data_IF_569451033863
#
_entry.id   IF_569451033863
#
_cell.length_a   1.000
_cell.length_b   1.000
_cell.length_c   1.000
_cell.angle_alpha   90.00
_cell.angle_beta   90.00
_cell.angle_gamma   90.00
#
_symmetry.space_group_name_H-M   'P 1'
#
loop_
_entity.id
_entity.type
_entity.pdbx_description
1 polymer ?
#
# COMPACT_ATOMS: atom_id res chain seq x y z
N UNK A 1 37.63 34.58 -20.68
CA UNK A 1 37.58 33.31 -19.50
C UNK A 1 35.94 33.70 -18.68
N UNK A 2 34.83 33.14 -19.07
CA UNK A 2 33.81 33.43 -17.95
C UNK A 2 34.06 32.32 -16.71
N UNK A 3 34.61 32.73 -16.11
CA UNK A 3 34.51 31.96 -14.98
C UNK A 3 33.22 31.65 -14.26
N UNK A 4 32.33 31.01 -14.16
CA UNK A 4 31.18 30.20 -13.40
C UNK A 4 31.00 30.85 -12.41
N UNK A 5 30.68 31.81 -11.87
CA UNK A 5 30.14 32.54 -10.68
C UNK A 5 29.59 31.91 -9.61
N UNK A 6 28.84 30.30 -9.68
CA UNK A 6 28.51 29.73 -8.73
C UNK A 6 29.49 28.95 -8.42
N UNK A 7 30.23 28.28 -7.17
CA UNK A 7 30.68 27.14 -6.46
C UNK A 7 29.08 26.53 -6.11
N UNK A 8 28.33 25.42 -6.94
CA UNK A 8 27.65 24.44 -6.21
C UNK A 8 28.22 23.26 -5.48
N UNK A 9 27.76 23.62 -4.07
CA UNK A 9 27.40 22.51 -2.97
C UNK A 9 27.14 21.55 -3.39
N UNK A 10 26.99 20.36 -3.99
CA UNK A 10 26.18 19.39 -4.36
C UNK A 10 26.43 18.37 -2.82
N UNK A 11 24.80 18.20 -2.03
CA UNK A 11 24.86 17.25 -0.88
C UNK A 11 23.46 16.22 -1.29
N UNK A 12 24.67 14.93 -1.05
CA UNK A 12 23.16 13.83 -1.52
C UNK A 12 22.73 13.73 -0.06
N UNK A 13 21.31 13.50 -0.18
CA UNK A 13 20.51 13.03 0.51
C UNK A 13 20.50 11.28 1.09
N UNK A 14 20.58 11.05 -0.09
CA UNK A 14 19.89 9.59 -0.74
C UNK A 14 21.07 9.18 -1.94
N UNK A 15 21.55 7.93 -2.51
CA UNK A 15 22.01 7.29 -3.31
C UNK A 15 21.02 6.07 -4.11
N UNK A 16 20.02 6.51 -5.34
CA UNK A 16 19.61 6.14 -5.87
C UNK A 16 20.41 5.54 -7.24
N UNK A 17 20.57 4.62 -7.42
CA UNK A 17 21.43 3.73 -8.42
C UNK A 17 20.41 4.14 -10.11
N UNK A 18 19.52 4.08 -9.89
CA UNK A 18 19.25 4.09 -11.16
C UNK A 18 17.32 4.49 -11.27
N UNK A 19 16.81 4.31 -12.29
CA UNK A 19 15.51 4.66 -12.43
C UNK A 19 14.72 3.90 -12.23
N UNK A 20 15.04 2.37 -11.92
CA UNK A 20 14.34 1.21 -11.46
C UNK A 20 14.08 1.33 -10.19
N UNK A 21 15.30 1.77 -9.72
CA UNK A 21 15.00 1.93 -7.44
C UNK A 21 14.65 3.20 -7.44
N UNK A 22 14.29 4.36 -8.25
CA UNK A 22 13.56 5.56 -7.73
C UNK A 22 11.66 4.95 -8.05
N UNK A 23 11.45 4.01 -9.18
CA UNK A 23 10.24 3.97 -9.42
C UNK A 23 9.87 3.02 -8.46
N UNK A 24 10.77 1.64 -7.91
CA UNK A 24 10.57 0.56 -7.28
C UNK A 24 9.22 0.66 -6.28
N UNK A 25 9.20 1.90 -5.20
CA UNK A 25 8.61 2.18 -3.98
C UNK A 25 6.99 2.26 -4.66
N UNK A 26 6.51 3.00 -5.69
CA UNK A 26 5.64 3.22 -6.70
C UNK A 26 4.94 1.53 -7.27
N UNK A 27 5.90 0.75 -7.91
CA UNK A 27 5.46 -0.14 -8.76
C UNK A 27 5.12 -1.42 -7.46
N UNK A 28 6.16 -1.34 -6.43
CA UNK A 28 5.62 -2.50 -5.22
C UNK A 28 4.04 -2.02 -5.01
N UNK A 29 4.18 -0.61 -4.56
CA UNK A 29 2.91 -0.56 -3.87
C UNK A 29 1.65 -0.90 -4.91
N UNK A 30 1.68 -0.68 -5.87
CA UNK A 30 1.02 -0.68 -7.17
C UNK A 30 0.30 -2.58 -7.10
N UNK A 31 1.26 -3.23 -7.14
CA UNK A 31 1.57 -4.48 -7.49
C UNK A 31 0.54 -5.00 -5.89
N UNK A 32 1.04 -4.68 -4.81
CA UNK A 32 0.20 -5.01 -3.88
C UNK A 32 -1.29 -4.89 -3.74
N UNK A 33 -1.50 -3.74 -4.09
CA UNK A 33 -3.06 -3.23 -4.29
C UNK A 33 -3.75 -4.26 -5.63
N UNK A 34 -3.54 -4.29 -6.52
CA UNK A 34 -3.47 -5.04 -7.19
C UNK A 34 -3.90 -6.45 -6.83
N UNK A 35 -3.07 -7.05 -6.34
CA UNK A 35 -3.28 -8.20 -5.85
C UNK A 35 -4.28 -8.30 -5.19
N UNK A 36 -4.54 -7.57 -4.26
CA UNK A 36 -5.72 -7.64 -3.42
C UNK A 36 -6.80 -7.72 -3.48
N UNK A 37 -6.94 -6.73 -5.38
CA UNK A 37 -8.38 -6.42 -5.87
C UNK A 37 -8.79 -7.68 -6.69
N UNK A 38 -7.40 -8.18 -7.41
CA UNK A 38 -7.76 -9.55 -8.20
C UNK A 38 -8.25 -10.56 -7.32
N UNK A 39 -7.48 -10.94 -5.80
CA UNK A 39 -8.58 -11.93 -5.27
C UNK A 39 -10.09 -11.60 -4.38
N UNK A 40 -10.38 -10.13 -3.89
CA UNK A 40 -11.26 -9.75 -4.14
C UNK A 40 -12.10 -9.99 -4.97
N UNK A 41 -12.06 -10.18 -6.45
CA UNK A 41 -13.15 -10.33 -7.62
C UNK A 41 -13.36 -11.49 -7.34
N UNK A 42 -11.90 -12.36 -7.58
CA UNK A 42 -11.67 -13.93 -7.96
C UNK A 42 -12.48 -14.75 -6.53
N UNK A 43 -12.40 -14.42 -5.24
CA UNK A 43 -12.89 -15.02 -4.18
C UNK A 43 -14.20 -14.35 -3.96
N UNK A 44 -15.37 -15.74 -3.69
CA UNK A 44 -16.91 -15.46 -3.22
C UNK A 44 -16.43 -15.12 -1.95
N UNK A 45 -16.88 -14.15 -1.53
CA UNK A 45 -16.43 -13.16 -0.50
C UNK A 45 -17.34 -13.65 0.66
N UNK A 46 -18.89 -13.28 0.32
CA UNK A 46 -20.15 -13.13 0.80
C UNK A 46 -20.28 -14.89 0.74
N UNK A 47 -20.10 -15.55 0.44
CA UNK A 47 -20.51 -17.01 0.46
C UNK A 47 -19.67 -17.90 1.34
N UNK A 48 -21.15 -17.78 2.63
CA UNK A 48 -21.12 -19.05 3.72
C UNK A 48 -20.67 -20.52 3.28
N UNK A 49 -19.40 -20.68 3.74
CA UNK A 49 -19.58 -22.54 3.55
C UNK A 49 -19.42 -22.70 4.39
N UNK A 50 -20.24 -22.38 5.31
CA UNK A 50 -20.59 -23.45 6.14
C UNK A 50 -22.39 -23.30 6.74
N UNK A 51 -23.31 -23.90 6.72
CA UNK A 51 -24.79 -23.51 6.51
C UNK A 51 -25.20 -23.12 8.70
N UNK A 52 -24.23 -23.87 9.28
CA UNK A 52 -24.47 -24.30 10.70
C UNK A 52 -23.35 -23.48 11.71
N UNK A 53 -22.91 -22.60 10.94
CA UNK A 53 -21.43 -21.52 11.82
C UNK A 53 -22.14 -20.22 11.90
N UNK A 54 -21.26 -19.88 13.45
CA UNK A 54 -21.75 -18.52 13.65
C UNK A 54 -21.29 -17.42 12.81
N UNK A 55 -21.60 -16.27 12.72
CA UNK A 55 -21.59 -14.85 12.30
C UNK A 55 -19.86 -14.96 12.12
N UNK A 56 -19.39 -14.60 13.45
CA UNK A 56 -17.90 -14.42 13.92
C UNK A 56 -17.14 -15.30 13.33
N UNK A 57 -17.53 -17.19 13.39
CA UNK A 57 -16.80 -17.94 12.81
C UNK A 57 -16.46 -17.73 11.02
N UNK A 58 -17.88 -16.95 10.69
CA UNK A 58 -17.49 -17.13 9.29
C UNK A 58 -16.86 -15.24 9.19
N UNK A 59 -16.69 -14.64 9.85
CA UNK A 59 -15.71 -13.28 10.13
C UNK A 59 -14.38 -13.57 10.02
N UNK A 60 -14.12 -14.06 11.17
CA UNK A 60 -12.79 -14.97 11.29
C UNK A 60 -12.26 -15.46 10.21
N UNK A 61 -13.13 -16.73 9.42
CA UNK A 61 -12.91 -17.55 8.31
C UNK A 61 -11.93 -16.48 7.13
N UNK A 62 -12.85 -15.42 6.83
CA UNK A 62 -13.07 -14.82 5.34
C UNK A 62 -11.73 -13.78 5.90
N UNK A 63 -11.13 -13.22 7.02
CA UNK A 63 -10.07 -12.35 7.92
C UNK A 63 -8.98 -13.05 7.81
N UNK A 64 -9.00 -14.60 7.94
CA UNK A 64 -7.45 -15.41 8.09
C UNK A 64 -7.70 -15.92 6.72
N UNK A 65 -8.86 -15.61 6.32
CA UNK A 65 -7.78 -16.28 4.51
C UNK A 65 -7.38 -14.94 3.99
N UNK A 66 -8.11 -13.91 3.74
CA UNK A 66 -7.52 -12.74 3.08
C UNK A 66 -5.76 -12.33 3.97
N UNK A 67 -6.13 -12.26 5.40
CA UNK A 67 -4.74 -12.26 5.80
C UNK A 67 -3.93 -13.23 5.35
N UNK A 68 -4.04 -14.60 5.26
CA UNK A 68 -2.90 -14.98 4.86
C UNK A 68 -2.35 -15.20 3.64
N UNK A 69 -3.83 -14.70 2.44
CA UNK A 69 -3.25 -13.88 0.90
C UNK A 69 -2.15 -13.17 0.94
N UNK A 70 -2.88 -12.05 1.53
CA UNK A 70 -1.87 -10.72 2.28
C UNK A 70 -0.83 -10.52 2.21
N UNK A 71 -0.58 -11.72 3.54
CA UNK A 71 0.83 -12.01 3.86
C UNK A 71 1.90 -12.93 2.79
N UNK A 72 0.93 -13.38 2.38
CA UNK A 72 1.73 -14.59 1.29
C UNK A 72 2.42 -13.73 0.11
N UNK A 73 1.06 -12.82 -0.44
CA UNK A 73 1.13 -11.89 -1.68
C UNK A 73 3.02 -11.02 -0.97
N UNK A 74 2.76 -10.48 0.36
CA UNK A 74 3.59 -9.26 0.18
C UNK A 74 5.20 -9.95 0.34
N UNK A 75 4.95 -11.34 1.42
CA UNK A 75 6.58 -11.73 1.22
C UNK A 75 7.18 -11.95 -0.09
N UNK A 76 6.11 -12.58 -0.82
CA UNK A 76 6.95 -13.76 -2.31
C UNK A 76 7.39 -12.18 -3.16
N UNK A 77 6.24 -11.36 -3.37
CA UNK A 77 6.45 -9.86 -3.75
C UNK A 77 8.18 -9.26 -3.35
N UNK A 78 8.10 -9.26 -2.11
CA UNK A 78 9.33 -8.44 -1.73
C UNK A 78 10.57 -9.46 -2.15
N UNK A 79 10.38 -10.90 -1.71
CA UNK A 79 11.58 -11.74 -1.48
C UNK A 79 12.02 -11.94 -3.66
N UNK A 80 11.04 -11.57 -3.97
CA UNK A 80 11.12 -11.88 -5.68
C UNK A 80 11.92 -10.24 -6.31
N UNK A 81 11.60 -9.43 -5.73
CA UNK A 81 12.04 -8.00 -6.02
C UNK A 81 13.44 -8.01 -5.62
N UNK A 82 13.83 -8.30 -4.35
CA UNK A 82 15.36 -8.40 -3.66
C UNK A 82 16.19 -9.53 -5.01
N UNK A 83 15.25 -10.92 -5.06
CA UNK A 83 15.99 -12.23 -6.15
C UNK A 83 16.50 -11.62 -7.22
N UNK A 84 15.50 -10.18 -7.77
CA UNK A 84 15.79 -9.95 -9.10
C UNK A 84 16.73 -8.85 -9.16
N UNK A 85 17.42 -8.45 -7.89
CA UNK A 85 18.89 -7.24 -7.54
C UNK A 85 17.94 -6.41 -7.18
N UNK A 86 17.04 -5.73 -6.90
CA UNK A 86 16.88 -5.07 -6.07
C UNK A 86 17.49 -4.30 -4.64
N UNK A 87 18.18 -3.70 -4.89
CA UNK A 87 19.07 -3.45 -3.26
C UNK A 87 18.40 -2.52 -2.53
N UNK A 88 18.51 -3.26 -1.41
CA UNK A 88 17.01 -2.56 -0.29
C UNK A 88 18.22 -2.27 1.30
N UNK A 89 18.06 -1.19 1.97
CA UNK A 89 19.30 -0.58 2.59
C UNK A 89 18.97 -0.96 3.91
N UNK A 90 17.35 -1.74 3.88
CA UNK A 90 16.68 -2.02 5.44
C UNK A 90 15.53 -2.64 5.24
N UNK A 91 16.14 -4.05 4.88
CA UNK A 91 15.34 -5.25 4.41
C UNK A 91 14.28 -5.16 5.55
N UNK A 92 14.26 -5.12 7.09
CA UNK A 92 13.32 -4.94 8.00
C UNK A 92 12.05 -3.83 7.51
N UNK A 93 12.16 -2.97 7.49
CA UNK A 93 11.37 -2.07 6.78
C UNK A 93 10.74 -2.32 5.51
N UNK A 94 11.29 -2.79 4.80
CA UNK A 94 11.21 -3.12 3.33
C UNK A 94 9.94 -3.89 3.87
N UNK A 95 10.03 -5.20 4.34
CA UNK A 95 9.08 -6.44 4.45
C UNK A 95 7.86 -5.71 5.71
N UNK A 96 8.36 -5.01 6.52
CA UNK A 96 7.63 -4.17 7.18
C UNK A 96 6.47 -3.47 6.43
N UNK A 97 6.56 -2.97 5.51
CA UNK A 97 6.21 -1.71 4.87
C UNK A 97 4.96 -2.60 3.47
N UNK A 98 5.63 -3.57 3.37
CA UNK A 98 5.10 -4.77 2.63
C UNK A 98 3.78 -5.44 3.00
N UNK A 99 4.20 -6.15 4.14
CA UNK A 99 3.31 -6.86 4.72
C UNK A 99 1.94 -5.68 5.44
N UNK A 100 2.37 -4.49 5.79
CA UNK A 100 1.24 -3.59 6.10
C UNK A 100 0.60 -2.99 5.12
N UNK A 101 1.15 -2.75 4.26
CA UNK A 101 0.39 -2.00 3.42
C UNK A 101 -0.21 -3.20 2.41
N UNK A 102 0.37 -3.97 2.17
CA UNK A 102 -0.92 -5.75 1.70
C UNK A 102 -2.16 -6.09 2.48
N UNK A 103 -1.85 -5.85 3.77
CA UNK A 103 -2.89 -6.06 4.62
C UNK A 103 -4.18 -4.53 5.16
N UNK A 104 -3.44 -3.75 4.93
CA UNK A 104 -4.83 -2.39 4.64
C UNK A 104 -4.95 -2.44 2.98
N UNK A 105 -4.57 -2.65 1.90
CA UNK A 105 -5.01 -3.15 0.92
C UNK A 105 -5.94 -4.29 0.63
N UNK A 106 -5.75 -4.99 1.29
CA UNK A 106 -6.83 -6.65 1.32
C UNK A 106 -8.02 -6.00 2.38
N UNK A 107 -8.03 -5.64 3.50
CA UNK A 107 -9.07 -5.31 3.97
C UNK A 107 -9.93 -4.24 3.94
N UNK A 108 -9.69 -3.93 3.37
CA UNK A 108 -10.04 -2.04 2.67
C UNK A 108 -11.01 -2.76 1.79
N UNK A 109 -10.06 -3.52 0.58
CA UNK A 109 -10.71 -3.88 -0.81
C UNK A 109 -12.14 -4.69 -0.30
N UNK A 110 -11.71 -5.58 1.05
CA UNK A 110 -12.25 -6.77 1.53
C UNK A 110 -13.97 -6.11 2.22
N UNK A 111 -14.01 -4.95 2.39
CA UNK A 111 -14.88 -4.00 3.21
C UNK A 111 -15.72 -3.36 2.09
N UNK A 112 -14.96 -3.25 1.51
CA UNK A 112 -15.73 -2.52 0.35
C UNK A 112 -17.01 -3.46 -0.72
N UNK A 113 -16.24 -4.84 -0.90
CA UNK A 113 -16.78 -5.83 -2.04
C UNK A 113 -17.61 -6.22 -0.71
N UNK A 114 -17.34 -6.87 0.45
CA UNK A 114 -18.71 -6.99 1.29
C UNK A 114 -19.56 -5.82 2.06
N UNK A 115 -19.34 -5.20 1.56
CA UNK A 115 -20.59 -3.87 1.59
C UNK A 115 -21.65 -3.79 0.51
N UNK A 116 -21.25 -3.43 -0.76
CA UNK A 116 -21.53 -2.88 -1.74
C UNK A 116 -21.51 -4.17 -2.71
N UNK A 117 -20.78 -5.32 -2.81
CA UNK A 117 -20.44 -6.49 -3.72
C UNK A 117 -20.13 -5.81 -5.26
N UNK A 118 -20.36 -5.70 -6.51
CA UNK A 118 -20.17 -5.55 -7.53
C UNK A 118 -19.31 -3.74 -7.91
N UNK A 119 -20.67 -3.28 -7.17
CA UNK A 119 -19.99 -1.58 -6.79
C UNK A 119 -19.18 -1.00 -6.29
N UNK A 120 -18.83 -2.09 -4.68
CA UNK A 120 -17.73 -2.05 -4.05
C UNK A 120 -16.53 -2.20 -4.68
N UNK A 121 -16.34 -3.06 -5.30
CA UNK A 121 -15.40 -3.94 -6.07
C UNK A 121 -14.48 -2.18 -7.08
N UNK A 122 -16.02 -1.76 -7.91
CA UNK A 122 -15.87 -0.96 -8.35
C UNK A 122 -15.57 0.68 -7.87
N UNK A 123 -15.66 0.58 -6.78
CA UNK A 123 -15.23 1.67 -6.09
C UNK A 123 -13.61 0.89 -5.84
N UNK A 124 -13.51 0.45 -5.51
CA UNK A 124 -11.86 -0.15 -5.23
C UNK A 124 -11.20 0.14 -6.17
N UNK A 125 -11.25 -0.23 -7.40
CA UNK A 125 -10.89 0.43 -8.52
C UNK A 125 -10.89 1.95 -9.30
N UNK A 126 -11.70 2.44 -8.60
CA UNK A 126 -11.78 3.98 -8.97
C UNK A 126 -10.45 4.53 -7.42
N UNK A 127 -10.67 3.89 -6.53
CA UNK A 127 -9.92 4.03 -5.22
C UNK A 127 -8.26 3.82 -5.94
N UNK A 128 -7.92 3.09 -6.85
CA UNK A 128 -6.66 2.63 -7.36
C UNK A 128 -6.46 3.61 -8.50
N UNK A 129 -7.46 3.98 -9.17
CA UNK A 129 -7.08 5.09 -9.93
C UNK A 129 -6.65 6.30 -9.83
N UNK A 130 -7.34 6.76 -8.08
CA UNK A 130 -6.68 8.37 -7.51
C UNK A 130 -5.64 8.10 -6.90
N UNK A 131 -5.35 6.68 -6.25
CA UNK A 131 -3.85 6.31 -5.87
C UNK A 131 -2.94 6.32 -6.43
N UNK A 132 -2.76 5.94 -8.16
CA UNK A 132 -2.35 6.27 -9.14
C UNK A 132 -1.98 7.85 -9.30
N UNK A 133 -2.34 8.43 -9.36
CA UNK A 133 -2.38 9.94 -9.55
C UNK A 133 -1.93 10.94 -8.34
N UNK A 134 -1.86 10.51 -6.67
CA UNK A 134 -2.02 11.61 -5.76
C UNK A 134 -1.72 11.10 -5.11
N UNK A 135 -0.92 9.38 -5.31
CA UNK A 135 0.13 8.96 -3.90
C UNK A 135 1.99 9.63 -4.43
N UNK A 136 1.80 10.65 -5.26
CA UNK A 136 3.49 10.97 -5.14
C UNK A 136 4.34 9.94 -5.42
N UNK A 137 4.33 9.12 -6.48
CA UNK A 137 4.84 8.38 -6.84
C UNK A 137 5.85 8.06 -7.75
N UNK A 138 5.58 8.62 -9.09
CA UNK A 138 5.75 9.47 -10.32
C UNK A 138 6.13 10.71 -10.36
N UNK A 139 5.24 11.74 -9.74
CA UNK A 139 5.24 12.98 -9.92
C UNK A 139 5.65 13.42 -8.31
N UNK A 140 6.51 14.98 -7.95
CA UNK A 140 6.00 15.42 -7.13
C UNK A 140 4.68 15.84 -6.59
N UNK A 141 4.70 15.99 -5.96
CA UNK A 141 3.06 16.53 -5.37
C UNK A 141 2.68 18.07 -5.68
N UNK A 142 4.14 19.04 -5.71
CA UNK A 142 3.66 20.24 -5.76
C UNK A 142 4.08 20.99 -6.72
N UNK A 143 3.82 19.81 -8.28
CA UNK A 143 3.28 20.04 -9.39
C UNK A 143 2.21 19.16 -10.03
N UNK A 144 1.14 19.04 -9.42
CA UNK A 144 0.46 18.41 -9.09
C UNK A 144 -0.75 19.20 -9.26
N UNK A 145 -2.00 18.58 -9.94
CA UNK A 145 -3.22 19.35 -9.42
C UNK A 145 -3.94 19.42 -7.87
N UNK A 146 -4.30 20.64 -7.57
CA UNK A 146 -4.67 20.85 -6.00
C UNK A 146 -6.01 19.72 -5.88
N UNK A 147 -6.68 19.14 -6.23
CA UNK A 147 -7.11 18.18 -6.35
C UNK A 147 -6.66 16.34 -5.81
N UNK A 148 -5.59 16.61 -6.28
CA UNK A 148 -5.05 15.17 -6.69
C UNK A 148 -4.02 16.16 -4.79
N UNK A 149 -3.65 17.17 -4.51
CA UNK A 149 -2.59 16.94 -2.97
C UNK A 149 -3.96 17.34 -2.57
N UNK A 150 -4.99 17.45 -2.47
CA UNK A 150 -6.45 17.45 -1.11
C UNK A 150 -6.19 16.23 -1.45
N UNK A 151 -6.49 15.13 -1.72
CA UNK A 151 -6.67 13.91 -1.12
C UNK A 151 -5.39 13.26 -1.04
N UNK A 152 -3.58 13.81 -1.16
CA UNK A 152 -2.79 12.73 -0.74
C UNK A 152 -2.92 12.58 0.56
N UNK A 153 -2.97 12.94 1.54
CA UNK A 153 -3.06 12.53 2.91
C UNK A 153 -4.21 11.35 3.15
N UNK A 154 -5.36 11.23 2.48
CA UNK A 154 -6.00 10.48 2.60
C UNK A 154 -5.77 9.35 1.74
N UNK A 155 -4.62 8.67 1.12
CA UNK A 155 -4.31 7.78 0.13
C UNK A 155 -3.07 6.77 1.33
N UNK A 156 -4.03 5.58 1.30
CA UNK A 156 -2.82 4.72 2.25
C UNK A 156 -1.58 4.35 1.50
N UNK A 157 -1.46 4.32 0.05
CA UNK A 157 -0.63 4.59 -1.10
C UNK A 157 0.77 5.11 -0.76
N UNK A 158 0.17 6.70 -0.51
CA UNK A 158 1.27 7.85 -0.17
C UNK A 158 2.08 7.16 1.20
N UNK A 159 1.67 6.74 1.98
CA UNK A 159 2.49 6.06 3.06
C UNK A 159 3.68 4.78 2.55
N UNK A 160 2.85 4.26 2.04
CA UNK A 160 3.36 3.11 1.56
C UNK A 160 4.40 3.89 0.78
N UNK A 161 4.61 3.97 -0.19
CA UNK A 161 5.92 4.59 -1.23
C UNK A 161 6.41 5.24 -0.58
N UNK A 162 6.59 5.93 0.72
CA UNK A 162 7.20 6.66 1.23
C UNK A 162 8.21 5.93 2.51
N UNK A 163 7.36 5.03 2.55
CA UNK A 163 7.83 3.80 3.53
C UNK A 163 8.65 3.05 2.61
N UNK A 164 8.38 2.86 1.70
CA UNK A 164 9.49 2.00 0.65
C UNK A 164 10.18 2.89 0.36
N UNK A 165 10.37 4.04 -0.02
CA UNK A 165 11.78 4.97 -0.71
C UNK A 165 12.46 4.56 0.47
N UNK A 166 11.92 5.48 2.14
CA UNK A 166 12.91 4.96 3.18
C UNK A 166 13.70 3.61 3.40
N UNK A 167 12.83 2.46 2.79
CA UNK A 167 13.74 1.11 3.25
C UNK A 167 14.63 1.25 2.16
N UNK A 168 14.46 1.74 1.04
CA UNK A 168 15.23 1.27 -0.21
C UNK A 168 16.65 2.14 -0.50
N UNK A 169 16.41 3.41 -0.30
CA UNK A 169 17.53 4.36 -0.24
C UNK A 169 17.71 5.26 1.28
N UNK A 170 17.10 5.58 1.95
CA UNK A 170 16.94 6.14 3.62
C UNK A 170 16.52 7.24 2.87
N UNK A 171 17.28 8.13 4.22
CA UNK A 171 16.86 9.48 4.00
C UNK A 171 15.59 10.63 4.57
N UNK A 172 14.98 9.36 4.65
CA UNK A 172 13.33 10.17 5.23
C UNK A 172 13.64 10.60 6.87
N UNK A 173 13.36 11.22 7.58
CA UNK A 173 13.21 11.41 8.75
C UNK A 173 12.28 10.29 9.41
N UNK A 174 12.58 9.77 10.84
CA UNK A 174 11.91 8.55 11.62
C UNK A 174 10.83 8.61 11.68
N UNK A 175 10.42 10.37 12.37
CA UNK A 175 9.43 10.50 12.45
C UNK A 175 8.18 10.53 11.25
N UNK A 176 8.41 10.54 9.97
CA UNK A 176 7.80 10.31 8.89
C UNK A 176 7.55 9.28 8.94
N UNK A 177 8.36 8.25 8.37
CA UNK A 177 8.47 6.89 8.78
C UNK A 177 7.32 6.07 9.32
N UNK A 178 7.57 6.42 10.67
CA UNK A 178 6.58 6.16 11.67
C UNK A 178 5.05 6.90 11.69
N UNK A 179 4.87 7.67 11.36
CA UNK A 179 3.40 8.39 10.60
C UNK A 179 2.73 7.64 9.46
N UNK A 180 3.92 6.90 8.81
CA UNK A 180 3.57 6.20 7.37
C UNK A 180 2.99 4.70 8.50
N UNK A 181 3.90 4.21 8.90
CA UNK A 181 2.99 2.93 9.88
C UNK A 181 1.75 3.26 10.74
N UNK A 182 2.04 4.10 11.36
CA UNK A 182 0.69 4.24 11.89
C UNK A 182 -0.81 4.54 11.25
N UNK A 183 -0.42 5.31 9.92
CA UNK A 183 -1.41 5.21 8.89
C UNK A 183 -2.20 4.37 8.64
N UNK A 184 -1.24 3.14 7.56
CA UNK A 184 -1.40 2.60 7.66
C UNK A 184 -2.02 1.30 8.46
N UNK A 185 -1.76 0.98 10.03
CA UNK A 185 -2.36 0.44 11.06
C UNK A 185 -3.99 1.06 11.14
N UNK A 186 -4.19 2.28 11.16
CA UNK A 186 -4.88 2.94 11.30
C UNK A 186 -6.39 2.24 10.15
N UNK A 187 -5.70 2.55 8.79
CA UNK A 187 -6.36 1.90 7.87
C UNK A 187 -6.82 0.33 7.74
N UNK A 188 -5.97 -0.34 8.39
CA UNK A 188 -5.81 -1.85 8.49
C UNK A 188 -6.97 -2.32 9.63
N UNK A 189 -7.18 -1.49 10.37
CA UNK A 189 -7.91 -1.50 11.44
C UNK A 189 -9.31 -0.88 11.41
N UNK A 190 -9.34 0.30 10.75
CA UNK A 190 -10.75 0.58 10.48
C UNK A 190 -11.34 -0.13 9.74
N UNK A 191 -10.81 -0.79 8.67
CA UNK A 191 -11.55 -1.54 7.69
C UNK A 191 -11.77 -2.89 8.29
N UNK A 192 -11.06 -3.50 9.45
CA UNK A 192 -12.08 -4.72 9.97
C UNK A 192 -12.67 -4.32 10.64
N UNK A 193 -13.03 -3.31 11.51
CA UNK A 193 -14.04 -2.68 12.39
C UNK A 193 -15.31 -2.74 11.66
N UNK A 194 -14.97 -2.02 10.39
CA UNK A 194 -16.12 -1.73 9.49
C UNK A 194 -16.81 -2.82 8.99
N UNK A 195 -16.00 -4.00 8.61
CA UNK A 195 -15.81 -5.23 8.29
C UNK A 195 -16.78 -6.07 9.81
N UNK A 196 -16.37 -5.48 10.76
CA UNK A 196 -16.66 -6.60 12.09
C UNK A 196 -18.48 -6.24 12.31
N UNK A 197 -18.84 -4.71 11.37
CA UNK A 197 -20.15 -3.84 12.05
C UNK A 197 -20.87 -4.86 10.79
N UNK A 198 -20.08 -5.32 9.35
CA UNK A 198 -21.39 -6.11 8.27
C UNK A 198 -21.67 -7.06 9.00
N UNK A 199 -21.21 -7.99 10.41
CA UNK A 199 -21.58 -8.94 10.83
C UNK A 199 -23.43 -8.55 11.43
N UNK A 200 -23.32 -7.50 11.66
CA UNK A 200 -24.62 -7.47 12.78
C UNK A 200 -25.76 -6.91 12.10
N UNK A 201 -25.63 -6.73 10.75
CA UNK A 201 -26.51 -6.21 9.80
C UNK A 201 -27.11 -7.73 8.92
#
# INVERSE_FOLDING_TARGET
MFAAPTKTAQKHYSYVPNYGHALAPYVLSLALYVGALVFNFAYPIRKVSRADGTATQWFLSKVAIGGAVALGTAVLEATLMMATGLKVDNIGLFYLTAILFSFTSMYLIMFLSMAFDNPGRFVAMVGLMLQLGGAGGTFPMEITNQFYNAIHPFLPMTYSIMNFRNALTGGIANSTVNLGFMVLIAFTIGSLLLLLSLIHI
#
